data_IF_282920665478
#
_entry.id   IF_282920665478
#
_cell.length_a   1.000
_cell.length_b   1.000
_cell.length_c   1.000
_cell.angle_alpha   90.00
_cell.angle_beta   90.00
_cell.angle_gamma   90.00
#
_symmetry.space_group_name_H-M   'P 1'
#
loop_
_entity.id
_entity.type
_entity.pdbx_description
1 polymer ?
#
# COMPACT_ATOMS: atom_id res chain seq x y z
N UNK A 1 -48.86 78.75 -6.86
CA UNK A 1 -47.42 78.66 -6.50
C UNK A 1 -46.96 77.45 -6.26
N UNK A 2 -46.10 77.10 -7.47
CA UNK A 2 -45.79 75.48 -7.53
C UNK A 2 -44.60 75.47 -6.89
N UNK A 3 -44.48 73.76 -6.31
CA UNK A 3 -43.20 73.17 -5.78
C UNK A 3 -43.72 71.55 -6.31
N UNK A 4 -42.76 71.75 -6.87
CA UNK A 4 -42.08 70.11 -7.84
C UNK A 4 -41.27 69.82 -6.60
N UNK A 5 -41.26 68.16 -6.37
CA UNK A 5 -40.04 67.76 -5.65
C UNK A 5 -40.51 66.24 -5.80
N UNK A 6 -39.78 65.90 -6.53
CA UNK A 6 -38.61 64.61 -7.28
C UNK A 6 -39.00 63.38 -6.64
N UNK A 7 -38.60 62.45 -7.53
CA UNK A 7 -38.74 60.82 -7.73
C UNK A 7 -37.28 60.95 -6.97
N UNK A 8 -37.20 59.83 -6.53
CA UNK A 8 -35.86 59.34 -6.22
C UNK A 8 -36.36 57.51 -6.58
N UNK A 9 -35.72 57.39 -7.20
CA UNK A 9 -35.62 55.88 -8.11
C UNK A 9 -34.41 54.81 -7.78
N UNK A 10 -34.92 54.33 -6.26
CA UNK A 10 -33.64 53.27 -5.96
C UNK A 10 -33.74 52.09 -7.15
N UNK A 11 -31.85 51.99 -7.91
CA UNK A 11 -31.89 51.24 -9.05
C UNK A 11 -30.95 50.48 -7.68
N UNK A 12 -31.44 49.41 -7.61
CA UNK A 12 -30.60 48.18 -6.84
C UNK A 12 -30.11 47.43 -7.58
N UNK A 13 -28.54 47.96 -7.70
CA UNK A 13 -27.64 47.27 -8.54
C UNK A 13 -27.10 45.97 -8.46
N UNK A 14 -27.26 44.49 -8.36
CA UNK A 14 -26.80 43.24 -7.99
C UNK A 14 -26.08 43.43 -8.51
N UNK A 15 -24.62 43.29 -7.67
CA UNK A 15 -23.43 43.19 -7.95
C UNK A 15 -23.58 41.65 -7.72
N UNK A 16 -23.13 40.93 -9.27
CA UNK A 16 -21.98 39.51 -9.10
C UNK A 16 -20.89 39.39 -8.95
N UNK A 17 -20.82 38.98 -7.46
CA UNK A 17 -19.71 38.98 -7.67
C UNK A 17 -19.60 37.37 -7.71
N UNK A 18 -18.39 37.72 -9.08
CA UNK A 18 -17.69 36.61 -9.93
C UNK A 18 -16.82 36.14 -8.44
N UNK A 19 -16.68 35.49 -7.51
CA UNK A 19 -15.61 34.44 -6.89
C UNK A 19 -14.92 33.72 -7.90
N UNK A 20 -13.85 34.21 -8.06
CA UNK A 20 -12.60 33.74 -8.85
C UNK A 20 -12.23 32.76 -8.10
N UNK A 21 -12.80 31.69 -8.34
CA UNK A 21 -11.90 29.99 -7.75
C UNK A 21 -10.64 30.37 -7.88
N UNK A 22 -9.70 30.81 -7.21
CA UNK A 22 -8.50 30.35 -6.90
C UNK A 22 -8.48 28.99 -7.35
N UNK A 23 -7.69 28.21 -8.37
CA UNK A 23 -7.22 26.65 -8.44
C UNK A 23 -5.98 26.65 -7.41
N UNK A 24 -6.35 26.76 -6.40
CA UNK A 24 -5.05 25.94 -5.20
C UNK A 24 -4.41 24.90 -5.85
N UNK A 25 -3.17 25.05 -6.32
CA UNK A 25 -3.24 23.43 -6.22
C UNK A 25 -3.69 22.59 -4.98
N UNK A 26 -3.99 21.32 -4.61
CA UNK A 26 -4.26 20.58 -3.61
C UNK A 26 -3.47 21.16 -2.40
N UNK A 27 -4.00 21.85 -1.32
CA UNK A 27 -3.09 22.33 -0.27
C UNK A 27 -2.80 21.10 0.51
N UNK A 28 -1.52 20.90 0.26
CA UNK A 28 -1.11 19.73 1.05
C UNK A 28 -0.93 20.00 3.02
N UNK A 29 -2.16 19.08 3.67
CA UNK A 29 -1.84 18.85 4.87
C UNK A 29 -1.49 18.92 5.81
N UNK A 30 -1.76 19.64 7.11
CA UNK A 30 -0.01 19.48 8.10
C UNK A 30 0.35 18.56 8.29
N UNK A 31 1.29 18.22 8.91
CA UNK A 31 1.49 17.00 9.57
C UNK A 31 1.43 17.36 10.84
N UNK A 32 0.65 15.91 11.31
CA UNK A 32 -0.07 15.41 12.87
C UNK A 32 1.42 14.96 13.18
N UNK A 33 1.80 15.71 14.68
CA UNK A 33 2.72 15.35 15.27
C UNK A 33 2.45 13.87 16.39
N UNK A 34 2.95 12.82 16.08
CA UNK A 34 2.49 11.34 16.93
C UNK A 34 3.24 11.28 18.35
N UNK A 35 2.89 10.33 19.48
CA UNK A 35 3.98 9.77 20.23
C UNK A 35 4.53 8.73 19.31
N UNK A 36 5.75 8.07 19.92
CA UNK A 36 6.65 7.25 19.52
C UNK A 36 6.52 6.38 19.06
N UNK A 37 6.56 5.45 17.97
CA UNK A 37 6.09 4.18 17.57
C UNK A 37 7.22 3.56 16.65
N UNK A 38 7.25 1.89 16.45
CA UNK A 38 8.19 1.63 15.67
C UNK A 38 7.65 0.03 15.03
N UNK A 39 6.40 0.28 15.25
CA UNK A 39 5.21 -0.75 14.58
C UNK A 39 4.48 -0.21 13.61
N UNK A 40 3.69 -0.09 12.59
CA UNK A 40 2.95 0.13 11.45
C UNK A 40 1.88 -0.94 11.18
N UNK A 41 0.62 -0.34 11.67
CA UNK A 41 -0.50 -1.58 11.74
C UNK A 41 -0.97 -0.85 10.25
N UNK A 42 -1.47 -1.35 9.46
CA UNK A 42 -2.81 -0.96 8.71
C UNK A 42 -3.63 -1.92 7.78
N UNK A 43 -4.89 -1.01 8.13
CA UNK A 43 -6.10 -1.57 7.97
C UNK A 43 -6.53 -0.63 6.90
N UNK A 44 -6.07 -0.36 6.25
CA UNK A 44 -6.70 1.04 5.01
C UNK A 44 -6.81 0.21 3.86
N UNK A 45 -7.84 0.67 2.88
CA UNK A 45 -7.99 0.30 1.62
C UNK A 45 -7.42 1.23 0.49
N UNK A 46 -6.33 1.94 1.03
CA UNK A 46 -5.48 2.67 -0.46
C UNK A 46 -4.48 3.25 0.28
N UNK A 47 -3.49 3.40 -0.61
CA UNK A 47 -1.83 3.02 -0.57
C UNK A 47 -1.02 4.25 0.61
N UNK A 48 -0.45 3.75 1.11
CA UNK A 48 -0.01 4.21 2.38
C UNK A 48 1.89 4.48 1.68
N UNK A 49 2.44 5.77 2.23
CA UNK A 49 3.79 5.87 2.03
C UNK A 49 4.64 6.49 3.29
N UNK A 50 5.07 5.26 4.01
CA UNK A 50 5.91 5.14 5.07
C UNK A 50 7.34 5.68 4.74
N UNK A 51 7.90 6.85 5.15
CA UNK A 51 9.36 7.63 4.97
C UNK A 51 9.63 7.62 6.13
N UNK A 52 11.46 7.62 6.46
CA UNK A 52 12.28 8.04 7.30
C UNK A 52 12.17 9.61 7.62
N UNK A 53 11.86 10.11 9.22
CA UNK A 53 11.46 11.51 9.61
C UNK A 53 13.16 12.83 9.39
N UNK A 54 12.96 13.84 8.61
CA UNK A 54 14.21 14.58 8.24
C UNK A 54 14.03 15.84 9.55
N UNK A 55 14.65 16.80 9.22
CA UNK A 55 14.37 18.62 9.82
C UNK A 55 13.75 18.54 9.59
N UNK A 56 12.91 18.56 8.67
CA UNK A 56 11.44 19.52 8.12
C UNK A 56 10.08 18.75 8.23
N UNK A 57 10.13 17.61 9.42
CA UNK A 57 9.49 16.60 9.55
C UNK A 57 9.64 16.62 10.77
N UNK A 58 8.86 16.17 11.44
CA UNK A 58 8.23 15.80 12.90
C UNK A 58 9.08 14.59 13.09
N UNK A 59 9.47 14.13 14.38
CA UNK A 59 10.04 12.96 14.41
C UNK A 59 9.19 11.61 14.10
N UNK A 60 8.05 11.79 14.96
CA UNK A 60 7.09 10.83 14.36
C UNK A 60 5.67 11.40 13.95
N UNK A 61 5.48 11.48 13.10
CA UNK A 61 4.27 12.11 12.36
C UNK A 61 3.32 11.56 11.06
N UNK A 62 1.94 11.96 10.84
CA UNK A 62 1.00 11.70 10.10
C UNK A 62 0.76 12.37 9.67
N UNK A 63 0.38 12.37 7.22
CA UNK A 63 0.26 12.98 6.91
C UNK A 63 -1.13 12.55 6.33
N UNK A 64 -2.62 13.45 5.91
CA UNK A 64 -3.91 12.88 5.09
C UNK A 64 -3.84 13.70 4.16
N UNK A 65 -3.22 13.57 2.85
CA UNK A 65 -3.64 14.64 1.92
C UNK A 65 -5.04 14.04 1.09
N UNK A 66 -5.94 14.58 1.97
CA UNK A 66 -7.62 13.80 1.39
C UNK A 66 -8.48 14.84 1.34
N UNK A 67 -10.19 15.18 0.69
CA UNK A 67 -10.78 15.35 0.72
C UNK A 67 -11.07 15.56 2.25
N UNK A 68 -11.91 16.42 2.98
CA UNK A 68 -11.83 16.69 4.65
C UNK A 68 -12.83 15.57 5.01
N UNK A 69 -14.18 14.90 4.20
CA UNK A 69 -15.11 13.79 4.52
C UNK A 69 -13.90 12.83 4.95
N UNK A 70 -13.18 12.51 4.09
CA UNK A 70 -12.44 11.36 3.92
C UNK A 70 -11.50 11.46 4.68
N UNK A 71 -10.61 12.96 4.85
CA UNK A 71 -9.79 12.59 6.03
C UNK A 71 -9.83 12.10 7.33
N UNK A 72 -11.32 13.14 7.64
CA UNK A 72 -12.37 12.82 8.42
C UNK A 72 -12.76 11.38 8.83
N UNK A 73 -12.76 10.27 8.15
CA UNK A 73 -13.01 8.93 7.92
C UNK A 73 -11.41 8.21 8.24
N UNK A 74 -10.47 8.61 8.06
CA UNK A 74 -9.47 7.88 8.23
C UNK A 74 -8.78 8.06 10.33
N UNK A 75 -8.87 6.63 10.74
CA UNK A 75 -8.83 6.83 11.82
C UNK A 75 -6.89 6.42 12.60
N UNK A 76 -6.59 7.26 13.19
CA UNK A 76 -5.53 6.68 13.88
C UNK A 76 -5.37 6.44 15.02
N UNK A 77 -4.58 5.49 15.62
CA UNK A 77 -4.02 5.22 17.07
C UNK A 77 -2.53 4.65 17.26
N UNK A 78 -2.37 5.49 17.96
CA UNK A 78 -0.71 5.08 18.98
C UNK A 78 -0.84 4.49 20.03
N UNK A 79 -1.03 2.75 20.50
CA UNK A 79 -0.98 2.07 20.99
C UNK A 79 0.13 2.55 21.98
N UNK A 80 -0.35 1.50 23.37
CA UNK A 80 0.51 1.56 24.38
C UNK A 80 2.19 0.73 24.29
N UNK A 81 1.91 -0.13 23.08
CA UNK A 81 2.87 -1.14 22.87
C UNK A 81 3.93 -0.21 21.62
N UNK A 82 3.65 0.96 21.35
CA UNK A 82 4.16 1.16 20.18
C UNK A 82 3.90 1.33 18.72
N UNK A 83 2.92 0.67 18.73
CA UNK A 83 2.29 0.43 17.22
C UNK A 83 1.20 1.96 16.66
N UNK A 84 1.52 2.19 15.79
CA UNK A 84 0.88 3.19 15.10
C UNK A 84 -0.56 2.31 14.32
N UNK A 85 -2.03 2.33 14.77
CA UNK A 85 -2.72 1.42 13.68
C UNK A 85 -3.40 2.61 12.83
N UNK A 86 -3.78 2.17 11.83
CA UNK A 86 -4.34 3.08 10.68
C UNK A 86 -5.64 2.32 10.40
N UNK A 87 -6.91 3.38 10.30
CA UNK A 87 -8.13 2.50 10.08
C UNK A 87 -8.97 3.12 9.04
N UNK A 88 -9.93 3.29 8.28
CA UNK A 88 -10.65 3.66 7.77
C UNK A 88 -12.31 3.60 8.12
N UNK A 89 -13.02 4.03 8.36
CA UNK A 89 -14.33 4.42 8.70
C UNK A 89 -15.14 4.04 7.06
N UNK A 90 -15.95 3.83 6.68
CA UNK A 90 -16.72 3.83 5.41
C UNK A 90 -16.99 5.29 5.12
N UNK A 91 -16.40 5.67 3.31
CA UNK A 91 -15.76 6.43 2.96
C UNK A 91 -16.43 6.78 1.34
N UNK A 92 -16.16 7.64 0.60
CA UNK A 92 -16.45 7.32 -0.80
C UNK A 92 -15.95 8.75 -1.60
N UNK A 93 -14.89 8.83 -2.24
CA UNK A 93 -14.27 9.60 -3.18
C UNK A 93 -13.90 9.43 -4.28
N UNK A 94 -13.33 10.97 -5.06
CA UNK A 94 -12.93 10.62 -6.43
C UNK A 94 -11.57 11.32 -6.15
N UNK A 95 -11.41 11.93 -5.77
CA UNK A 95 -10.22 12.51 -5.22
C UNK A 95 -9.33 11.47 -4.49
N UNK A 96 -7.64 11.52 -4.92
CA UNK A 96 -6.62 11.40 -4.20
C UNK A 96 -6.75 11.02 -2.99
N UNK A 97 -6.61 9.98 -2.27
CA UNK A 97 -5.93 9.99 -0.71
C UNK A 97 -4.15 9.49 -1.10
N UNK A 98 -3.68 10.49 -0.47
CA UNK A 98 -2.46 10.73 -0.10
C UNK A 98 -2.25 10.40 1.54
N UNK A 99 -1.99 9.33 2.00
CA UNK A 99 -1.12 9.09 3.62
C UNK A 99 0.58 8.91 3.50
N UNK A 100 0.67 9.48 3.97
CA UNK A 100 2.30 9.73 4.63
C UNK A 100 2.75 9.54 5.95
N UNK A 101 3.33 8.15 6.19
CA UNK A 101 3.64 8.17 7.94
C UNK A 101 5.18 8.34 8.15
N UNK A 102 5.49 9.40 8.95
CA UNK A 102 6.76 9.61 9.38
C UNK A 102 7.28 9.28 10.22
N UNK A 103 8.48 8.46 10.68
CA UNK A 103 8.88 7.81 12.22
C UNK A 103 10.76 8.00 11.88
N UNK A 104 11.75 7.63 12.86
CA UNK A 104 13.43 7.92 12.67
C UNK A 104 13.83 6.86 12.12
N UNK A 105 14.81 6.74 11.00
CA UNK A 105 15.19 5.99 10.42
C UNK A 105 15.51 4.33 10.81
N UNK A 106 15.61 4.60 12.30
CA UNK A 106 16.11 3.34 12.83
C UNK A 106 14.85 2.65 13.87
N UNK A 107 13.55 3.37 13.51
CA UNK A 107 12.74 2.72 14.00
C UNK A 107 11.48 1.94 14.03
N UNK A 108 11.80 1.91 12.12
CA UNK A 108 10.49 0.99 11.50
C UNK A 108 10.80 -0.63 11.28
N UNK A 109 10.60 -0.92 13.00
CA UNK A 109 10.86 -2.55 13.43
C UNK A 109 9.68 -3.46 12.44
N UNK A 110 8.55 -3.24 12.42
CA UNK A 110 7.70 -4.26 11.94
C UNK A 110 6.36 -3.13 11.14
N UNK A 111 6.08 -3.91 10.07
CA UNK A 111 5.17 -3.43 8.81
C UNK A 111 3.93 -4.37 9.11
N UNK A 112 2.78 -4.35 9.58
CA UNK A 112 1.52 -5.33 9.37
C UNK A 112 0.58 -5.04 8.29
N UNK A 113 0.36 -5.77 7.77
CA UNK A 113 -0.89 -5.12 6.58
C UNK A 113 -1.91 -6.16 6.93
N UNK A 114 -3.72 -5.96 7.22
CA UNK A 114 -4.20 -6.92 7.41
C UNK A 114 -5.39 -7.00 5.96
N UNK A 115 -5.27 -7.63 5.24
CA UNK A 115 -6.34 -7.70 4.34
C UNK A 115 -6.89 -6.86 3.00
N UNK A 116 -5.40 -6.01 2.70
CA UNK A 116 -5.71 -5.00 1.71
C UNK A 116 -5.37 -5.04 0.65
N UNK A 117 -6.35 -4.53 -0.31
CA UNK A 117 -6.07 -4.78 -2.15
C UNK A 117 -5.00 -3.17 -2.74
N UNK A 118 -4.40 -2.75 -1.61
CA UNK A 118 -3.87 -1.40 -1.53
C UNK A 118 -2.01 -1.61 -0.97
N UNK A 119 -1.18 -0.72 -1.66
CA UNK A 119 0.11 -0.81 -2.12
C UNK A 119 0.51 0.01 -0.64
N UNK A 120 1.57 -0.67 0.04
CA UNK A 120 2.24 -0.06 0.90
C UNK A 120 3.73 0.51 0.41
N UNK A 121 4.06 1.54 0.52
CA UNK A 121 5.72 1.74 -0.10
C UNK A 121 6.29 2.82 1.44
N UNK A 122 7.47 1.81 1.44
CA UNK A 122 8.63 2.43 2.45
C UNK A 122 10.12 2.51 1.96
N UNK A 123 10.10 3.95 1.56
CA UNK A 123 10.56 4.88 1.45
C UNK A 123 12.42 4.59 1.36
N UNK A 124 13.38 5.03 1.11
CA UNK A 124 14.84 4.30 1.80
C UNK A 124 15.27 5.76 2.29
N UNK A 125 16.08 4.84 3.12
CA UNK A 125 17.12 5.32 4.31
C UNK A 125 16.70 4.64 5.70
N UNK A 126 15.44 4.16 5.62
CA UNK A 126 15.42 3.34 6.95
C UNK A 126 16.47 2.05 7.08
N UNK A 127 16.90 2.11 8.32
CA UNK A 127 18.32 1.46 8.93
C UNK A 127 18.04 0.48 10.10
N UNK A 128 17.24 0.10 10.32
CA UNK A 128 16.80 -0.80 11.38
C UNK A 128 17.77 -1.53 12.01
N UNK A 129 17.60 -1.93 13.27
CA UNK A 129 18.51 -3.29 13.43
C UNK A 129 17.64 -4.93 13.09
N UNK A 130 16.62 -4.54 13.23
CA UNK A 130 15.72 -5.82 12.47
C UNK A 130 14.01 -5.82 11.93
N UNK A 131 13.79 -6.34 10.70
CA UNK A 131 12.53 -5.62 10.25
C UNK A 131 11.64 -6.71 10.26
N UNK A 132 10.10 -6.62 10.28
CA UNK A 132 9.21 -7.88 10.23
C UNK A 132 8.28 -7.23 9.34
N UNK A 133 8.23 -7.96 8.59
CA UNK A 133 6.68 -7.66 7.37
C UNK A 133 6.14 -8.97 7.04
N UNK A 134 4.72 -8.51 8.08
CA UNK A 134 3.62 -9.51 8.04
C UNK A 134 2.30 -9.17 6.95
N UNK A 135 1.97 -9.72 6.20
CA UNK A 135 0.70 -9.59 5.48
C UNK A 135 -0.38 -10.62 5.25
N UNK A 136 -1.17 -10.09 5.64
CA UNK A 136 -2.51 -11.04 5.63
C UNK A 136 -2.79 -11.81 4.24
N UNK A 137 -3.75 -12.32 4.08
CA UNK A 137 -4.73 -12.93 2.78
C UNK A 137 -5.31 -11.40 1.58
N UNK A 138 -4.36 -11.10 0.65
CA UNK A 138 -4.57 -9.76 -0.06
C UNK A 138 -3.59 -9.84 -1.13
N UNK A 139 -4.35 -9.20 -2.04
CA UNK A 139 -3.90 -8.66 -3.44
C UNK A 139 -2.73 -7.51 -3.50
N UNK A 140 -2.88 -6.62 -2.21
CA UNK A 140 -2.06 -5.78 -1.98
C UNK A 140 -0.34 -6.35 -2.19
N UNK A 141 0.67 -5.13 -2.17
CA UNK A 141 1.80 -5.18 -2.49
C UNK A 141 2.57 -4.33 -1.23
N UNK A 142 3.96 -4.79 -0.94
CA UNK A 142 4.73 -4.06 -0.15
C UNK A 142 5.75 -3.87 -1.23
N UNK A 143 6.27 -2.33 -1.04
CA UNK A 143 7.58 -2.39 -1.97
C UNK A 143 8.11 -1.53 -0.67
N UNK A 144 9.69 -1.94 -0.69
CA UNK A 144 10.58 -1.59 0.38
C UNK A 144 11.64 -1.60 -0.26
N UNK A 145 12.35 0.00 -0.58
CA UNK A 145 13.59 0.42 -1.65
C UNK A 145 14.67 0.82 -0.55
N UNK A 146 15.62 0.90 -0.73
CA UNK A 146 16.80 0.98 0.56
C UNK A 146 16.37 0.97 1.93
N UNK A 147 15.99 -0.02 1.89
CA UNK A 147 16.01 -0.28 3.49
C UNK A 147 17.30 -1.50 3.89
N UNK A 148 17.88 -0.67 4.92
CA UNK A 148 19.04 -1.49 5.60
C UNK A 148 18.47 -1.98 7.10
N UNK A 149 19.29 -3.18 6.98
CA UNK A 149 18.48 -4.35 8.15
C UNK A 149 19.56 -5.28 8.16
N UNK A 150 19.71 -5.82 9.48
CA UNK A 150 20.76 -7.32 10.12
C UNK A 150 19.73 -8.08 10.09
N UNK A 151 18.56 -7.93 9.73
CA UNK A 151 17.69 -9.46 9.45
C UNK A 151 16.97 -8.94 9.46
N UNK A 152 15.95 -9.68 8.07
CA UNK A 152 14.34 -9.55 7.70
C UNK A 152 13.45 -10.74 7.89
N UNK A 153 12.65 -10.76 8.55
CA UNK A 153 11.25 -11.59 8.54
C UNK A 153 10.00 -11.09 7.40
N UNK A 154 9.92 -12.07 6.20
CA UNK A 154 8.50 -11.50 5.65
C UNK A 154 7.42 -12.73 5.48
N UNK A 155 6.42 -12.59 6.11
CA UNK A 155 5.64 -13.29 6.69
C UNK A 155 4.58 -13.11 5.47
N UNK A 156 3.75 -13.85 4.40
CA UNK A 156 2.77 -13.24 3.69
C UNK A 156 1.79 -14.74 2.91
N UNK A 157 0.37 -14.53 3.02
CA UNK A 157 -0.22 -15.10 2.82
C UNK A 157 -1.10 -14.88 1.51
N UNK A 158 -0.34 -13.90 0.57
CA UNK A 158 -0.57 -13.32 -0.78
C UNK A 158 0.04 -12.06 -1.05
N UNK A 159 -0.45 -11.72 -2.61
CA UNK A 159 0.23 -10.26 -3.30
C UNK A 159 1.75 -10.26 -3.62
N UNK A 160 2.45 -9.30 -3.43
CA UNK A 160 4.29 -8.84 -4.35
C UNK A 160 4.08 -8.20 -3.07
N UNK A 161 5.58 -8.89 -2.76
CA UNK A 161 6.31 -8.13 -1.60
C UNK A 161 8.08 -8.18 -2.40
N UNK A 162 8.27 -6.24 -2.40
CA UNK A 162 9.28 -6.04 -2.82
C UNK A 162 10.03 -5.75 -1.96
N UNK A 163 11.32 -5.87 -1.73
CA UNK A 163 12.47 -5.60 -0.45
C UNK A 163 13.72 -5.39 -1.54
N UNK A 164 14.16 -4.58 -1.80
CA UNK A 164 15.31 -4.43 -2.38
C UNK A 164 15.84 -3.14 -1.78
N UNK A 165 17.00 -4.10 -0.75
CA UNK A 165 18.20 -3.15 0.05
C UNK A 165 18.66 -4.53 0.53
N UNK A 166 19.95 -3.96 1.57
CA UNK A 166 21.09 -4.43 2.12
C UNK A 166 20.31 -5.44 3.66
N UNK A 167 20.75 -6.65 3.44
CA UNK A 167 19.90 -7.15 4.71
C UNK A 167 21.52 -8.45 5.22
N UNK A 168 21.57 -8.58 6.11
CA UNK A 168 22.45 -9.40 6.54
C UNK A 168 21.96 -10.89 7.17
N UNK A 169 20.45 -11.33 7.26
CA UNK A 169 20.19 -12.27 6.92
C UNK A 169 18.60 -12.33 6.31
N UNK A 170 17.65 -12.83 6.12
CA UNK A 170 16.13 -13.24 5.96
C UNK A 170 15.61 -14.60 5.68
N UNK A 171 14.25 -14.21 6.35
CA UNK A 171 13.02 -15.57 6.73
C UNK A 171 11.94 -15.05 5.91
N UNK A 172 11.83 -15.88 4.90
CA UNK A 172 10.11 -15.88 4.24
C UNK A 172 9.60 -17.09 4.26
N UNK A 173 8.30 -16.56 5.05
CA UNK A 173 6.95 -17.73 4.92
C UNK A 173 5.93 -16.72 3.86
N UNK A 174 5.75 -17.80 2.87
CA UNK A 174 5.42 -17.30 2.25
C UNK A 174 4.22 -18.76 1.65
N UNK A 175 2.78 -18.10 1.42
CA UNK A 175 2.02 -18.70 1.30
C UNK A 175 0.43 -18.37 0.60
N UNK A 176 -0.72 -19.19 0.25
CA UNK A 176 -1.62 -18.73 -0.70
C UNK A 176 -1.08 -18.18 -2.43
N UNK A 177 -1.11 -17.10 -2.69
CA UNK A 177 -0.68 -16.56 -3.77
C UNK A 177 0.11 -15.53 -3.61
N UNK A 178 1.34 -16.00 -3.71
CA UNK A 178 2.04 -14.49 -3.42
C UNK A 178 3.64 -14.67 -4.65
N UNK A 179 4.12 -13.33 -4.50
CA UNK A 179 5.18 -13.25 -4.92
C UNK A 179 6.52 -12.43 -4.26
N UNK A 180 7.50 -12.99 -3.55
CA UNK A 180 8.23 -12.12 -3.40
C UNK A 180 10.00 -11.63 -3.52
N UNK A 181 10.27 -10.87 -3.25
CA UNK A 181 11.18 -10.06 -4.19
C UNK A 181 12.33 -9.95 -3.26
N UNK A 182 13.44 -10.33 -2.71
CA UNK A 182 14.60 -9.76 -1.54
C UNK A 182 15.75 -10.21 -2.32
N UNK A 183 16.50 -9.14 -2.31
CA UNK A 183 18.51 -8.41 -2.61
C UNK A 183 18.92 -9.52 -1.17
N UNK A 184 19.26 -10.26 -1.26
CA UNK A 184 19.82 -11.57 -0.10
C UNK A 184 19.57 -12.75 0.19
N UNK A 185 20.27 -13.70 0.55
CA UNK A 185 20.14 -15.14 0.92
C UNK A 185 19.21 -15.11 1.66
N UNK A 186 18.20 -16.10 2.26
CA UNK A 186 16.95 -16.50 2.53
C UNK A 186 16.64 -18.15 2.83
N UNK A 187 16.01 -18.09 4.62
CA UNK A 187 15.51 -19.61 4.33
C UNK A 187 14.27 -19.39 3.95
N UNK A 188 13.75 -20.14 2.90
CA UNK A 188 11.86 -20.24 2.78
C UNK A 188 10.94 -21.45 2.69
N UNK A 189 10.09 -20.82 3.55
CA UNK A 189 8.68 -21.77 4.09
C UNK A 189 7.46 -21.38 3.14
N UNK A 190 7.82 -22.22 2.30
CA UNK A 190 6.43 -21.97 0.90
C UNK A 190 5.12 -22.43 1.07
N UNK A 191 4.36 -22.34 0.93
CA UNK A 191 2.38 -23.00 0.61
C UNK A 191 2.19 -22.28 -0.90
N UNK A 192 1.12 -23.26 -1.37
CA UNK A 192 0.21 -22.68 -2.01
C UNK A 192 0.93 -22.56 -3.57
N UNK A 193 0.65 -21.39 -4.03
CA UNK A 193 1.20 -20.83 -5.06
C UNK A 193 2.24 -19.75 -4.95
N UNK A 194 3.57 -20.26 -4.75
CA UNK A 194 4.67 -18.78 -4.23
C UNK A 194 5.57 -18.99 -5.22
N UNK A 195 6.19 -17.72 -5.17
CA UNK A 195 7.49 -17.42 -6.08
C UNK A 195 8.25 -16.57 -4.95
N UNK A 196 9.59 -17.16 -4.85
CA UNK A 196 10.29 -16.32 -4.12
C UNK A 196 11.76 -15.92 -5.27
N UNK A 197 12.28 -14.79 -5.16
CA UNK A 197 13.14 -14.07 -6.11
C UNK A 197 14.08 -13.92 -5.33
N UNK A 198 15.25 -14.25 -5.57
CA UNK A 198 16.51 -13.62 -4.17
C UNK A 198 17.79 -13.40 -5.40
N UNK A 199 17.97 -11.97 -5.12
CA UNK A 199 19.65 -11.53 -5.39
C UNK A 199 20.60 -11.76 -4.80
N UNK A 200 20.71 -13.20 -4.70
CA UNK A 200 22.40 -13.78 -3.92
C UNK A 200 23.35 -13.19 -4.28
N UNK A 201 24.60 -12.88 -3.07
CA UNK A 201 25.49 -11.63 -3.12
C UNK A 201 26.73 -12.97 -3.40
N UNK A 202 26.54 -14.34 -3.64
CA UNK A 202 28.06 -15.34 -4.67
C UNK A 202 27.86 -16.91 -4.21
N UNK A 203 28.22 -17.64 -4.78
CA UNK A 203 28.09 -19.08 -4.92
C UNK A 203 28.25 -20.01 -3.68
N UNK A 204 28.69 -19.37 -2.63
CA UNK A 204 28.76 -20.18 -1.64
C UNK A 204 27.64 -19.91 -0.11
N UNK A 205 26.24 -19.10 -1.07
CA UNK A 205 25.19 -19.07 -0.08
C UNK A 205 24.66 -20.10 -0.28
N UNK A 206 23.57 -20.46 0.88
CA UNK A 206 23.00 -21.66 0.72
C UNK A 206 21.30 -21.42 1.24
N UNK A 207 20.71 -21.65 -0.20
CA UNK A 207 19.40 -21.00 0.27
C UNK A 207 18.57 -22.79 0.86
N UNK A 208 17.93 -22.48 1.69
CA UNK A 208 17.34 -23.97 2.51
C UNK A 208 16.22 -23.52 3.31
N UNK A 209 15.20 -24.65 2.80
CA UNK A 209 13.58 -24.83 3.62
C UNK A 209 12.96 -25.36 3.14
N UNK A 210 11.46 -25.36 3.14
CA UNK A 210 10.60 -26.08 2.72
C UNK A 210 9.77 -26.05 1.60
N UNK A 211 8.93 -26.48 0.41
CA UNK A 211 8.16 -26.43 -0.59
C UNK A 211 6.52 -27.27 -0.24
N UNK A 212 5.70 -26.91 0.28
CA UNK A 212 4.56 -27.60 0.65
C UNK A 212 3.23 -27.59 -0.34
N UNK A 213 3.97 -26.76 -1.60
CA UNK A 213 2.72 -26.42 -2.82
C UNK A 213 3.26 -26.00 -4.18
N UNK A 214 2.92 -25.85 -5.07
CA UNK A 214 3.54 -25.70 -6.63
C UNK A 214 4.17 -23.75 -6.31
N UNK A 215 5.37 -24.54 -5.61
CA UNK A 215 6.12 -23.58 -5.44
C UNK A 215 7.58 -23.51 -5.83
N UNK A 216 8.38 -21.84 -5.98
CA UNK A 216 8.90 -21.60 -6.69
C UNK A 216 9.78 -20.95 -6.02
N UNK A 217 11.10 -20.83 -6.16
CA UNK A 217 12.63 -20.03 -5.57
C UNK A 217 13.71 -19.90 -7.15
N UNK A 218 13.55 -18.87 -7.31
CA UNK A 218 14.17 -18.66 -8.68
C UNK A 218 15.41 -17.36 -8.04
N UNK A 219 17.05 -18.01 -8.46
CA UNK A 219 17.83 -17.02 -7.63
C UNK A 219 19.38 -17.54 -8.46
N UNK A 220 20.10 -16.22 -8.19
CA UNK A 220 21.19 -16.00 -9.34
C UNK A 220 22.14 -16.45 -8.89
N UNK A 221 22.79 -16.98 -8.16
CA UNK A 221 24.05 -17.57 -7.62
C UNK A 221 23.53 -18.49 -6.13
N UNK A 222 24.93 -19.39 -6.27
CA UNK A 222 24.56 -20.09 -4.68
C UNK A 222 23.97 -21.55 -5.10
N UNK A 223 23.71 -22.60 -3.92
CA UNK A 223 23.27 -23.73 -3.56
C UNK A 223 21.44 -23.69 -2.88
N UNK A 224 20.75 -24.18 -3.59
CA UNK A 224 19.19 -23.70 -3.42
C UNK A 224 19.23 -25.76 -2.74
N UNK A 225 18.26 -25.90 -2.10
CA UNK A 225 17.96 -27.00 -1.12
C UNK A 225 16.96 -27.16 -0.56
N UNK A 226 15.81 -27.16 -1.33
CA UNK A 226 14.22 -27.18 -0.37
C UNK A 226 13.57 -28.74 -0.74
N UNK A 227 13.44 -29.39 0.68
CA UNK A 227 12.09 -30.22 1.14
C UNK A 227 11.02 -30.02 0.66
N UNK A 228 10.51 -30.28 -0.46
CA UNK A 228 9.39 -30.28 -1.74
C UNK A 228 8.82 -31.89 -0.98
N UNK A 229 7.41 -31.62 -1.25
CA UNK A 229 6.59 -33.08 -1.72
C UNK A 229 6.24 -32.76 -2.34
N UNK A 230 6.27 -32.03 -3.69
CA UNK A 230 6.04 -32.02 -5.57
C UNK A 230 7.16 -32.74 -5.58
N UNK A 231 7.02 -33.98 -6.11
CA UNK A 231 8.13 -35.19 -6.56
C UNK A 231 8.50 -34.51 -8.17
N UNK A 232 7.76 -33.91 -8.75
CA UNK A 232 7.37 -33.50 -10.55
C UNK A 232 8.57 -32.20 -10.88
N UNK A 233 9.14 -31.73 -10.33
CA UNK A 233 10.00 -30.41 -10.20
C UNK A 233 10.65 -30.28 -9.38
N UNK A 234 11.81 -29.84 -9.55
CA UNK A 234 12.58 -28.87 -8.56
C UNK A 234 11.98 -27.77 -8.28
N UNK A 235 11.87 -27.20 -6.78
CA UNK A 235 11.52 -26.19 -6.65
C UNK A 235 12.38 -24.93 -6.70
N UNK A 236 13.89 -25.17 -6.92
CA UNK A 236 14.99 -24.24 -7.07
C UNK A 236 14.89 -24.28 -8.73
N UNK A 237 14.78 -22.93 -8.92
CA UNK A 237 15.51 -23.29 -10.45
C UNK A 237 16.88 -21.54 -10.52
N UNK A 238 17.93 -21.91 -10.40
CA UNK A 238 18.66 -20.70 -10.79
C UNK A 238 18.99 -20.33 -12.35
N UNK A 239 18.51 -18.81 -12.46
CA UNK A 239 18.60 -17.93 -13.06
C UNK A 239 20.03 -17.10 -13.78
N UNK A 240 20.38 -16.38 -14.66
CA UNK A 240 21.24 -15.54 -15.14
C UNK A 240 20.52 -14.57 -14.50
N UNK A 241 19.42 -13.77 -14.78
CA UNK A 241 19.39 -12.77 -13.34
C UNK A 241 18.12 -12.96 -12.95
N UNK A 242 17.81 -12.45 -11.76
CA UNK A 242 16.41 -12.38 -11.21
C UNK A 242 15.32 -11.57 -12.47
N UNK A 243 14.38 -12.34 -12.15
CA UNK A 243 13.31 -11.12 -12.93
C UNK A 243 12.79 -9.76 -12.22
N UNK A 244 13.33 -8.81 -12.83
CA UNK A 244 13.22 -7.57 -12.43
C UNK A 244 12.27 -7.21 -11.73
N UNK A 245 12.07 -7.18 -10.15
CA UNK A 245 11.17 -6.82 -9.39
C UNK A 245 9.87 -6.00 -9.92
N UNK A 246 8.53 -5.84 -10.01
CA UNK A 246 7.83 -5.06 -10.60
C UNK A 246 8.28 -3.65 -9.76
N UNK A 247 8.73 -3.01 -11.20
CA UNK A 247 8.87 -1.33 -10.77
C UNK A 247 7.71 -0.98 -10.44
N UNK A 248 7.60 -0.25 -9.07
CA UNK A 248 6.01 0.56 -9.16
C UNK A 248 5.89 1.77 -9.63
N UNK A 249 5.29 1.77 -10.43
CA UNK A 249 4.85 2.13 -11.44
C UNK A 249 5.26 4.46 -11.11
N UNK A 250 6.37 4.30 -11.76
CA UNK A 250 6.85 5.83 -10.96
C UNK A 250 7.38 5.95 -9.85
N UNK A 251 8.81 6.52 -9.23
CA UNK A 251 9.00 7.02 -8.73
C UNK A 251 8.42 8.21 -7.94
N UNK A 252 7.32 8.34 -6.73
CA UNK A 252 6.75 9.13 -6.07
C UNK A 252 5.47 9.99 -7.13
N UNK A 253 5.39 9.38 -8.65
CA UNK A 253 4.38 9.59 -8.67
C UNK A 253 2.82 8.87 -8.34
N UNK A 254 1.97 10.16 -7.83
CA UNK A 254 1.07 10.39 -7.46
C UNK A 254 0.92 11.33 -8.88
N UNK A 255 0.84 10.38 -10.09
CA UNK A 255 0.02 10.49 -11.10
C UNK A 255 -0.68 9.67 -10.77
N UNK A 256 -2.22 9.86 -9.80
CA UNK A 256 -3.37 9.74 -10.05
C UNK A 256 -3.58 10.21 -11.86
N UNK A 257 -4.17 9.80 -12.78
CA UNK A 257 -4.12 10.19 -13.85
C UNK A 257 -5.97 10.84 -13.41
N UNK A 258 -5.33 12.46 -13.10
CA UNK A 258 -6.54 13.35 -12.52
C UNK A 258 -7.40 12.84 -13.04
N UNK A 259 -8.98 12.88 -12.68
CA UNK A 259 -9.88 11.87 -12.97
C UNK A 259 -10.33 12.58 -14.51
N UNK A 260 -10.30 11.92 -15.29
CA UNK A 260 -10.46 12.67 -16.87
C UNK A 260 -11.59 12.21 -16.70
N UNK A 261 -12.86 11.99 -16.23
CA UNK A 261 -14.37 11.26 -15.97
C UNK A 261 -14.66 11.16 -14.72
N UNK A 262 -15.87 10.45 -14.51
CA UNK A 262 -17.12 9.99 -13.56
C UNK A 262 -15.93 9.00 -12.15
N UNK A 263 -14.75 8.80 -12.29
CA UNK A 263 -14.41 7.94 -11.50
C UNK A 263 -14.19 8.12 -9.89
N UNK A 264 -14.92 7.01 -9.34
CA UNK A 264 -14.99 7.34 -7.92
C UNK A 264 -14.64 5.79 -7.32
N UNK A 265 -14.23 6.06 -6.11
CA UNK A 265 -13.44 4.67 -5.49
C UNK A 265 -14.37 4.85 -3.84
N UNK A 266 -14.48 3.59 -3.47
CA UNK A 266 -14.89 3.29 -2.17
C UNK A 266 -14.37 2.48 -1.36
N UNK A 267 -14.49 2.99 -0.44
CA UNK A 267 -13.61 1.91 0.49
C UNK A 267 -14.01 1.79 2.18
N UNK A 268 -14.04 0.56 2.77
CA UNK A 268 -14.26 0.57 4.06
C UNK A 268 -14.01 -1.09 4.49
N UNK A 269 -13.09 -0.87 5.92
CA UNK A 269 -13.17 -1.61 6.57
C UNK A 269 -13.53 -2.04 7.58
N UNK A 270 -14.04 -3.11 8.26
CA UNK A 270 -14.71 -3.13 9.67
C UNK A 270 -13.56 -4.17 10.64
N UNK A 271 -13.26 -2.90 11.67
CA UNK A 271 -12.00 -4.10 12.69
C UNK A 271 -12.57 -5.23 13.46
N UNK A 272 -11.81 -5.89 13.24
CA UNK A 272 -11.88 -7.61 13.87
C UNK A 272 -12.96 -8.34 12.72
N UNK A 273 -13.10 -8.01 11.64
CA UNK A 273 -14.05 -8.54 10.53
C UNK A 273 -12.76 -8.83 9.59
N UNK A 274 -13.24 -10.20 9.22
CA UNK A 274 -12.75 -10.71 7.71
C UNK A 274 -13.28 -10.07 6.38
N UNK A 275 -14.13 -8.67 6.47
CA UNK A 275 -14.40 -7.95 5.50
C UNK A 275 -14.21 -6.86 4.86
N UNK A 276 -13.27 -7.15 3.76
CA UNK A 276 -12.35 -5.89 3.37
C UNK A 276 -13.88 -5.28 1.98
N UNK A 277 -14.03 -4.18 2.17
CA UNK A 277 -14.88 -3.62 0.79
C UNK A 277 -14.09 -2.61 0.09
N UNK A 278 -13.80 -3.11 -0.95
CA UNK A 278 -13.09 -2.06 -2.25
C UNK A 278 -14.16 -1.99 -3.13
N UNK A 279 -14.34 -0.65 -3.70
CA UNK A 279 -14.65 -0.66 -5.30
C UNK A 279 -14.36 0.61 -5.97
N UNK A 280 -14.27 0.32 -7.10
CA UNK A 280 -13.69 1.44 -8.37
C UNK A 280 -14.77 1.53 -9.69
N UNK A 281 -15.41 2.42 -9.36
CA UNK A 281 -16.27 2.44 -10.61
C UNK A 281 -15.58 3.94 -11.74
N UNK A 282 -15.88 3.50 -13.10
CA UNK A 282 -15.04 3.98 -13.77
C UNK A 282 -15.43 4.50 -15.54
N UNK A 283 -15.10 5.12 -16.69
CA UNK A 283 -15.14 4.74 -17.86
C UNK A 283 -14.02 4.43 -18.46
N UNK A 284 -12.62 4.19 -18.03
CA UNK A 284 -12.08 3.56 -18.57
C UNK A 284 -10.73 2.60 -17.20
N UNK A 285 -10.66 1.11 -17.86
CA UNK A 285 -9.83 0.28 -17.43
C UNK A 285 -9.70 0.92 -15.45
N UNK A 286 -11.11 0.26 -15.13
CA UNK A 286 -10.95 0.33 -13.45
C UNK A 286 -10.20 -0.74 -13.31
N UNK A 287 -9.09 -1.30 -12.80
CA UNK A 287 -9.04 -2.04 -12.09
C UNK A 287 -9.18 -2.53 -10.37
N UNK A 288 -10.52 -3.10 -10.53
CA UNK A 288 -10.97 -4.06 -9.03
C UNK A 288 -10.04 -5.35 -9.06
N UNK A 289 -8.63 -5.97 -8.28
CA UNK A 289 -8.40 -7.12 -8.28
C UNK A 289 -9.20 -7.73 -6.76
N UNK A 290 -10.01 -9.04 -7.69
CA UNK A 290 -10.69 -9.61 -6.29
C UNK A 290 -10.09 -11.17 -6.78
N UNK A 291 -9.27 -11.37 -5.64
CA UNK A 291 -8.82 -12.93 -5.52
C UNK A 291 -9.69 -13.49 -4.21
N UNK A 292 -10.05 -14.76 -4.32
CA UNK A 292 -10.56 -14.85 -3.19
C UNK A 292 -9.92 -15.12 -1.78
N UNK A 293 -10.11 -15.51 -0.44
CA UNK A 293 -9.98 -15.48 0.55
C UNK A 293 -10.95 -16.45 1.12
N UNK A 294 -10.36 -17.08 2.61
CA UNK A 294 -11.27 -17.87 3.24
C UNK A 294 -12.48 -17.12 4.18
N UNK A 295 -13.24 -16.59 3.64
CA UNK A 295 -14.09 -14.63 3.66
C UNK A 295 -14.44 -14.19 2.67
N UNK A 296 -16.02 -13.15 2.83
CA UNK A 296 -16.49 -12.87 2.13
C UNK A 296 -15.77 -11.77 1.55
N UNK A 297 -15.07 -11.33 0.47
CA UNK A 297 -14.43 -10.21 -0.33
C UNK A 297 -15.93 -9.86 -0.88
N UNK A 298 -16.21 -8.76 -1.03
CA UNK A 298 -16.84 -7.82 -1.72
C UNK A 298 -16.32 -6.73 -2.71
N UNK A 299 -15.99 -6.58 -3.87
CA UNK A 299 -15.13 -6.18 -4.64
C UNK A 299 -16.24 -5.38 -5.75
N UNK A 300 -16.25 -5.14 -6.42
CA UNK A 300 -16.92 -4.12 -7.62
C UNK A 300 -16.18 -3.29 -8.76
N UNK A 301 -16.39 -3.63 -9.47
CA UNK A 301 -15.74 -2.68 -10.67
C UNK A 301 -17.10 -2.85 -11.29
N UNK A 302 -17.64 -1.79 -11.63
CA UNK A 302 -18.52 -0.82 -12.94
C UNK A 302 -17.90 -0.01 -13.61
N UNK A 303 -17.91 -0.79 -14.94
CA UNK A 303 -17.90 0.13 -16.33
C UNK A 303 -19.11 0.47 -17.10
N UNK A 304 -18.99 1.76 -17.12
CA UNK A 304 -19.99 2.77 -17.61
C UNK A 304 -20.76 2.57 -19.13
N UNK A 305 -20.05 1.28 -19.85
CA UNK A 305 -20.43 1.61 -21.28
C UNK A 305 -19.89 0.98 -22.49
N UNK A 306 -18.73 0.25 -22.21
CA UNK A 306 -18.43 -1.04 -23.64
C UNK A 306 -17.95 -2.10 -22.60
N UNK A 307 -18.33 -3.04 -21.88
CA UNK A 307 -18.33 -4.19 -21.11
C UNK A 307 -17.44 -4.05 -19.98
N UNK A 308 -17.90 -4.53 -18.45
CA UNK A 308 -17.71 -5.67 -18.02
C UNK A 308 -18.60 -5.66 -17.41
N UNK A 309 -19.16 -6.55 -16.73
CA UNK A 309 -20.42 -7.21 -15.47
C UNK A 309 -19.42 -7.76 -14.48
N UNK A 310 -19.59 -7.25 -13.27
CA UNK A 310 -19.32 -6.78 -12.01
C UNK A 310 -20.27 -8.92 -11.32
N UNK A 311 -19.17 -9.86 -11.27
CA UNK A 311 -19.33 -10.70 -10.67
C UNK A 311 -19.02 -11.02 -9.18
N UNK A 312 -20.32 -11.34 -8.17
CA UNK A 312 -20.67 -11.51 -6.74
C UNK A 312 -19.86 -13.16 -6.48
N UNK A 313 -18.82 -13.01 -6.55
CA UNK A 313 -17.72 -14.67 -5.71
C UNK A 313 -18.63 -14.41 -4.12
N UNK A 314 -19.16 -15.78 -4.07
CA UNK A 314 -19.88 -15.71 -2.58
C UNK A 314 -18.85 -17.46 -2.36
#
# INVERSE_FOLDING_TARGET
MARASLLLGLVLACALVTAARAQGGPEQAPIQELPAFSTVQLCVPFNVFITPSDASTPQYGLQVDAELPVAQAILWTVTENGTLQLEAQPFTTQQPIKVAVYLPPAELAELDLYGMLADTYVGPGFSPESFTLRQGAGAGGVYAFGLNASSVAVSTQGGTMVLLGTYGSAQVNASGIANVFIATDASVQLGGISNVYLETAGEEVQISGSASGISRVFYTQGQCQLDSVFLLQSPCQQVATVVQAPVAEGPYAFQVAGPTGTQQQAGAVQPGSSTAQAGATGQRQASSVAIATPGKVSTGTQSDGQGIVAGTTG
#
